data_IF_332948835976
#
_entry.id   IF_332948835976
#
_cell.length_a   1.000
_cell.length_b   1.000
_cell.length_c   1.000
_cell.angle_alpha   90.00
_cell.angle_beta   90.00
_cell.angle_gamma   90.00
#
_symmetry.space_group_name_H-M   'P 1'
#
loop_
_entity.id
_entity.type
_entity.pdbx_description
1 polymer ?
#
# COMPACT_ATOMS: atom_id res chain seq x y z
N UNK A 1 -1.99 -99.90 -16.24
CA UNK A 1 -3.49 -100.56 -16.43
C UNK A 1 -3.67 -99.89 -14.90
N UNK A 2 -4.02 -98.53 -14.36
CA UNK A 2 -5.40 -97.71 -14.48
C UNK A 2 -6.33 -98.35 -12.89
N UNK A 3 -6.30 -97.96 -11.82
CA UNK A 3 -7.64 -97.19 -11.73
C UNK A 3 -7.24 -95.74 -10.56
N UNK A 4 -7.38 -94.35 -10.84
CA UNK A 4 -8.33 -92.93 -10.01
C UNK A 4 -8.18 -93.26 -8.65
N UNK A 5 -7.26 -91.93 -8.17
CA UNK A 5 -8.35 -91.76 -6.92
C UNK A 5 -8.09 -90.16 -6.96
N UNK A 6 -9.29 -89.57 -7.21
CA UNK A 6 -9.83 -87.78 -7.41
C UNK A 6 -9.75 -86.85 -6.20
N UNK A 7 -8.80 -86.05 -6.00
CA UNK A 7 -9.15 -84.52 -5.48
C UNK A 7 -9.44 -83.13 -6.50
N UNK A 8 -10.38 -83.19 -6.94
CA UNK A 8 -11.09 -82.08 -7.47
C UNK A 8 -11.19 -80.96 -5.97
N UNK A 9 -10.22 -80.03 -6.04
CA UNK A 9 -10.68 -78.65 -5.68
C UNK A 9 -10.18 -77.29 -7.25
N UNK A 10 -11.25 -76.45 -7.39
CA UNK A 10 -11.83 -75.87 -8.40
C UNK A 10 -11.05 -74.27 -7.75
N UNK A 11 -10.21 -73.73 -7.79
CA UNK A 11 -10.21 -72.20 -7.39
C UNK A 11 -8.63 -71.50 -7.82
N UNK A 12 -9.47 -70.56 -8.88
CA UNK A 12 -8.71 -69.48 -8.97
C UNK A 12 -7.38 -69.54 -9.61
N UNK A 13 -6.95 -69.85 -10.96
CA UNK A 13 -5.66 -69.54 -11.52
C UNK A 13 -5.63 -68.20 -11.82
N UNK A 14 -4.92 -66.90 -11.52
CA UNK A 14 -4.83 -65.69 -11.44
C UNK A 14 -4.15 -66.05 -12.50
N UNK A 15 -5.61 -65.78 -13.49
CA UNK A 15 -5.62 -65.11 -14.75
C UNK A 15 -5.92 -63.39 -14.78
N UNK A 16 -4.56 -62.53 -14.22
CA UNK A 16 -4.99 -61.31 -14.44
C UNK A 16 -5.06 -60.90 -15.28
N UNK A 17 -6.55 -60.63 -15.88
CA UNK A 17 -6.80 -60.08 -17.49
C UNK A 17 -5.84 -59.09 -17.89
N UNK A 18 -4.88 -58.97 -19.11
CA UNK A 18 -4.35 -58.02 -19.52
C UNK A 18 -5.15 -57.07 -19.96
N UNK A 19 -6.18 -57.02 -20.13
CA UNK A 19 -7.52 -56.17 -20.53
C UNK A 19 -7.83 -55.19 -19.47
N UNK A 20 -7.57 -55.78 -18.51
CA UNK A 20 -7.98 -54.82 -17.12
C UNK A 20 -6.82 -54.37 -16.67
N UNK A 21 -5.65 -54.82 -16.90
CA UNK A 21 -4.82 -53.84 -16.23
C UNK A 21 -4.30 -53.21 -17.22
N UNK A 22 -4.53 -53.17 -18.78
CA UNK A 22 -4.57 -52.15 -19.86
C UNK A 22 -5.40 -51.26 -19.62
N UNK A 23 -6.87 -51.03 -19.57
CA UNK A 23 -7.70 -50.44 -19.23
C UNK A 23 -7.66 -49.35 -18.09
N UNK A 24 -6.92 -50.06 -16.62
CA UNK A 24 -6.29 -49.42 -15.23
C UNK A 24 -5.26 -48.21 -15.72
N UNK A 25 -3.99 -49.17 -16.84
CA UNK A 25 -3.61 -47.91 -17.36
C UNK A 25 -3.40 -46.65 -17.83
N UNK A 26 -5.06 -47.37 -19.22
CA UNK A 26 -5.23 -45.82 -20.49
C UNK A 26 -6.26 -45.04 -19.18
N UNK A 27 -6.98 -45.63 -18.23
CA UNK A 27 -7.58 -44.68 -17.19
C UNK A 27 -6.85 -43.83 -16.34
N UNK A 28 -5.49 -44.07 -15.83
CA UNK A 28 -4.31 -43.72 -15.01
C UNK A 28 -3.74 -42.40 -16.03
N UNK A 29 -3.26 -43.44 -17.39
CA UNK A 29 -2.92 -42.08 -18.30
C UNK A 29 -3.48 -40.55 -18.90
N UNK A 30 -5.50 -41.60 -19.30
CA UNK A 30 -6.36 -40.16 -19.44
C UNK A 30 -6.33 -38.95 -17.76
N UNK A 31 -6.18 -39.59 -16.79
CA UNK A 31 -6.56 -39.24 -15.50
C UNK A 31 -5.45 -38.13 -15.12
N UNK A 32 -3.87 -38.42 -15.32
CA UNK A 32 -2.90 -37.69 -16.00
C UNK A 32 -2.96 -36.43 -17.02
N UNK A 33 -3.50 -36.57 -18.17
CA UNK A 33 -3.27 -35.91 -18.89
C UNK A 33 -4.38 -34.71 -19.17
N UNK A 34 -5.37 -35.33 -18.37
CA UNK A 34 -6.73 -34.19 -17.60
C UNK A 34 -5.76 -32.61 -16.56
N UNK A 35 -5.29 -33.80 -15.46
CA UNK A 35 -4.38 -33.49 -14.65
C UNK A 35 -4.02 -32.31 -15.17
N UNK A 36 -3.23 -32.66 -16.39
CA UNK A 36 -2.36 -31.92 -16.85
C UNK A 36 -2.41 -30.42 -17.92
N UNK A 37 -3.66 -31.09 -18.52
CA UNK A 37 -4.44 -29.99 -19.17
C UNK A 37 -4.75 -29.05 -18.39
N UNK A 38 -5.84 -29.40 -17.23
CA UNK A 38 -5.94 -28.26 -16.32
C UNK A 38 -4.74 -27.85 -15.68
N UNK A 39 -3.89 -27.84 -15.42
CA UNK A 39 -3.01 -27.31 -14.70
C UNK A 39 -2.34 -26.32 -15.90
N UNK A 40 -1.93 -27.07 -17.62
CA UNK A 40 -1.72 -26.03 -18.23
C UNK A 40 -2.71 -24.83 -18.50
N UNK A 41 -3.81 -24.86 -18.54
CA UNK A 41 -4.91 -24.31 -18.63
C UNK A 41 -5.04 -22.95 -17.41
N UNK A 42 -4.96 -23.72 -16.07
CA UNK A 42 -4.68 -22.32 -14.84
C UNK A 42 -3.58 -21.85 -14.70
N UNK A 43 -2.30 -22.35 -15.56
CA UNK A 43 -1.30 -21.69 -15.42
C UNK A 43 -1.13 -20.56 -16.51
N UNK A 44 -1.91 -20.92 -17.54
CA UNK A 44 -2.18 -19.73 -18.88
C UNK A 44 -3.15 -18.37 -18.62
N UNK A 45 -4.22 -18.85 -17.57
CA UNK A 45 -5.03 -18.22 -17.25
C UNK A 45 -4.13 -17.06 -15.93
N UNK A 46 -3.22 -17.69 -15.13
CA UNK A 46 -2.60 -16.96 -14.08
C UNK A 46 -1.55 -15.92 -15.17
N UNK A 47 -1.07 -16.64 -16.04
CA UNK A 47 -0.25 -15.72 -16.90
C UNK A 47 -1.07 -14.54 -18.01
N UNK A 48 -2.12 -14.67 -18.45
CA UNK A 48 -2.97 -13.76 -18.75
C UNK A 48 -3.37 -12.66 -17.85
N UNK A 49 -3.70 -12.99 -16.71
CA UNK A 49 -3.91 -11.99 -15.51
C UNK A 49 -2.76 -10.86 -15.05
N UNK A 50 -1.50 -12.23 -15.01
CA UNK A 50 -0.02 -10.44 -14.62
C UNK A 50 -0.01 -10.33 -16.15
N UNK A 51 0.14 -10.58 -17.10
CA UNK A 51 -0.15 -9.74 -18.80
C UNK A 51 -0.69 -8.61 -18.18
N UNK A 52 -2.05 -8.59 -17.81
CA UNK A 52 -3.17 -7.37 -17.86
C UNK A 52 -2.57 -6.32 -17.22
N UNK A 53 -2.11 -7.12 -15.59
CA UNK A 53 -1.72 -6.55 -14.28
C UNK A 53 -0.21 -5.50 -15.44
N UNK A 54 0.86 -5.84 -15.86
CA UNK A 54 1.66 -5.55 -16.64
C UNK A 54 1.57 -4.26 -17.69
N UNK A 55 0.71 -4.42 -18.55
CA UNK A 55 0.19 -3.47 -19.56
C UNK A 55 -0.61 -2.48 -19.25
N UNK A 56 -1.39 -1.97 -18.16
CA UNK A 56 -2.08 -1.55 -17.13
C UNK A 56 -0.88 -0.71 -15.86
N UNK A 57 0.45 -1.34 -15.72
CA UNK A 57 1.63 -1.17 -15.27
C UNK A 57 1.96 0.52 -15.24
N UNK A 58 2.59 0.95 -16.31
CA UNK A 58 3.26 2.05 -16.67
C UNK A 58 2.58 3.46 -16.59
N UNK A 59 0.80 3.46 -16.90
CA UNK A 59 0.01 4.17 -16.51
C UNK A 59 0.31 4.82 -14.99
N UNK A 60 -0.38 3.17 -14.20
CA UNK A 60 -0.31 3.07 -12.52
C UNK A 60 0.97 4.28 -12.53
N UNK A 61 2.14 3.89 -12.31
CA UNK A 61 3.62 3.94 -11.82
C UNK A 61 3.43 5.94 -12.52
N UNK A 62 2.95 6.17 -13.61
CA UNK A 62 3.30 7.85 -14.15
C UNK A 62 1.94 8.27 -13.26
N UNK A 63 0.68 8.07 -12.73
CA UNK A 63 -0.25 8.41 -12.13
C UNK A 63 0.61 8.44 -10.64
N UNK A 64 0.97 7.52 -10.04
CA UNK A 64 1.63 8.31 -8.78
C UNK A 64 3.08 8.39 -8.83
N UNK A 65 4.04 9.10 -9.52
CA UNK A 65 4.78 9.48 -9.66
C UNK A 65 4.18 11.25 -10.01
N UNK A 66 3.15 11.30 -10.66
CA UNK A 66 2.74 12.92 -10.65
C UNK A 66 1.69 13.03 -8.98
N UNK A 67 1.26 12.19 -8.63
CA UNK A 67 0.88 12.06 -7.15
C UNK A 67 1.88 12.49 -6.18
N UNK A 68 2.91 12.26 -6.18
CA UNK A 68 4.06 12.19 -5.34
C UNK A 68 5.03 13.97 -5.90
N UNK A 69 4.77 13.72 -7.02
CA UNK A 69 5.18 15.40 -7.21
C UNK A 69 4.18 16.38 -6.59
N UNK A 70 2.92 15.94 -6.81
CA UNK A 70 1.69 17.58 -6.29
C UNK A 70 2.45 17.50 -4.77
N UNK A 71 2.15 16.66 -4.00
CA UNK A 71 1.96 15.95 -2.59
C UNK A 71 3.33 17.13 -2.15
N UNK A 72 4.91 16.75 -2.91
CA UNK A 72 5.72 17.20 -2.30
C UNK A 72 5.72 18.67 -2.65
N UNK A 73 5.11 19.59 -3.95
CA UNK A 73 4.35 21.01 -3.14
C UNK A 73 3.47 21.13 -2.61
N UNK A 74 2.65 20.57 -2.27
CA UNK A 74 1.59 20.79 -1.31
C UNK A 74 2.66 20.86 0.15
N UNK A 75 3.45 19.75 0.63
CA UNK A 75 4.23 19.90 1.61
C UNK A 75 5.24 20.99 2.03
N UNK A 76 5.40 21.70 0.53
CA UNK A 76 7.10 22.76 0.76
C UNK A 76 5.93 23.71 0.67
N UNK A 77 4.86 24.17 0.18
CA UNK A 77 3.72 24.94 0.64
C UNK A 77 3.46 25.44 2.16
N UNK A 78 3.07 24.19 2.54
CA UNK A 78 2.94 23.95 3.95
C UNK A 78 3.95 24.31 5.15
N UNK A 79 5.16 23.84 4.52
CA UNK A 79 6.40 24.20 5.42
C UNK A 79 6.70 25.69 5.52
N UNK A 80 6.12 26.52 4.13
CA UNK A 80 6.34 27.97 4.09
C UNK A 80 5.58 28.75 4.75
N UNK A 81 4.40 28.42 4.63
CA UNK A 81 3.06 28.95 5.36
C UNK A 81 3.52 28.67 7.19
N UNK A 82 3.93 27.30 7.64
CA UNK A 82 4.53 27.50 8.91
C UNK A 82 5.68 28.24 9.36
N UNK A 83 6.61 28.48 8.43
CA UNK A 83 7.74 29.43 8.87
C UNK A 83 7.15 30.24 8.40
N UNK A 84 6.29 30.85 7.91
CA UNK A 84 5.66 32.83 7.74
C UNK A 84 4.75 32.75 9.24
N UNK A 85 3.94 31.69 9.97
CA UNK A 85 3.08 31.78 10.82
C UNK A 85 3.87 31.64 12.03
N UNK A 86 5.33 31.59 12.42
CA UNK A 86 5.87 31.37 13.39
C UNK A 86 6.98 32.67 13.98
N UNK A 87 6.70 33.28 12.24
CA UNK A 87 7.40 34.57 12.39
C UNK A 87 6.70 35.42 12.89
N UNK A 88 5.12 35.32 12.38
CA UNK A 88 3.78 36.08 13.00
C UNK A 88 3.71 36.31 14.28
N UNK A 89 3.70 35.01 14.91
CA UNK A 89 3.56 35.14 16.19
C UNK A 89 4.73 35.35 17.07
N UNK A 90 5.93 35.02 16.74
CA UNK A 90 7.04 36.07 17.30
C UNK A 90 6.88 37.64 17.55
N UNK A 91 6.53 37.84 16.07
CA UNK A 91 6.56 39.45 15.88
C UNK A 91 5.29 40.13 16.76
N UNK A 92 4.49 39.46 17.11
CA UNK A 92 2.88 39.78 17.52
C UNK A 92 3.58 39.70 19.66
N UNK A 93 4.34 38.75 20.00
CA UNK A 93 4.76 38.91 21.37
C UNK A 93 5.75 40.03 21.54
N UNK A 94 6.46 40.14 20.23
CA UNK A 94 7.91 41.42 20.41
C UNK A 94 6.96 42.30 20.80
N UNK A 95 6.07 42.86 19.70
CA UNK A 95 5.35 44.37 19.97
C UNK A 95 4.37 44.02 21.57
N UNK A 96 3.87 42.88 21.76
CA UNK A 96 2.95 43.28 22.97
C UNK A 96 4.52 43.59 24.28
N UNK A 97 5.40 42.69 24.23
CA UNK A 97 6.53 43.41 25.09
C UNK A 97 6.30 44.62 24.87
N UNK A 98 7.23 45.37 23.81
CA UNK A 98 6.91 46.73 24.00
C UNK A 98 6.01 47.58 24.08
N UNK A 99 4.43 47.03 23.50
CA UNK A 99 3.43 47.59 24.36
C UNK A 99 3.12 47.81 25.81
N UNK A 100 3.60 46.71 26.91
CA UNK A 100 3.67 46.62 27.64
C UNK A 100 4.66 47.62 28.64
N UNK A 101 5.85 47.40 28.20
CA UNK A 101 6.80 48.48 28.84
C UNK A 101 6.53 49.43 28.32
N UNK A 102 6.18 50.32 27.45
CA UNK A 102 5.41 51.85 27.18
C UNK A 102 4.15 51.78 28.11
N UNK A 103 2.97 50.99 28.16
CA UNK A 103 1.84 51.51 28.95
C UNK A 103 2.42 51.24 30.25
N UNK A 104 3.52 51.00 31.15
CA UNK A 104 4.11 50.41 32.68
C UNK A 104 4.80 52.35 32.19
N UNK A 105 5.82 52.67 31.64
CA UNK A 105 6.08 54.43 31.49
C UNK A 105 4.83 55.21 32.00
N UNK A 106 4.24 54.86 31.04
CA UNK A 106 2.45 55.63 31.34
C UNK A 106 1.49 55.91 32.25
N UNK A 107 1.39 54.67 32.79
CA UNK A 107 0.84 54.84 34.14
C UNK A 107 -0.58 54.50 33.86
N UNK A 108 -1.25 53.62 32.64
CA UNK A 108 -2.15 53.51 32.23
C UNK A 108 -2.68 52.05 32.08
N UNK A 109 -3.07 51.98 33.19
CA UNK A 109 -3.80 50.41 33.14
C UNK A 109 -5.04 50.10 32.40
N UNK A 110 -6.05 51.01 32.01
CA UNK A 110 -7.15 50.95 31.76
C UNK A 110 -6.93 50.44 30.09
N UNK A 111 -6.06 50.87 29.08
CA UNK A 111 -5.14 51.16 28.04
C UNK A 111 -4.93 49.47 27.88
N UNK A 112 -3.77 48.63 29.45
CA UNK A 112 -3.23 47.73 29.42
C UNK A 112 -4.29 46.46 29.16
N UNK A 113 -5.42 47.03 29.58
CA UNK A 113 -6.25 45.46 29.90
C UNK A 113 -7.12 45.40 28.58
N UNK A 114 -7.49 45.84 27.56
CA UNK A 114 -7.56 46.11 26.02
C UNK A 114 -6.81 45.24 25.44
N UNK A 115 -5.52 46.13 25.66
CA UNK A 115 -4.57 45.64 24.50
C UNK A 115 -3.96 44.14 24.71
N UNK A 116 -4.12 43.70 25.90
CA UNK A 116 -4.05 42.36 26.62
C UNK A 116 -4.80 41.39 25.70
N UNK A 117 -5.75 41.76 26.22
CA UNK A 117 -7.03 41.04 25.44
C UNK A 117 -7.13 40.87 23.88
N UNK A 118 -6.85 41.67 23.12
CA UNK A 118 -6.69 41.23 21.55
C UNK A 118 -5.53 40.65 21.30
N UNK A 119 -4.42 40.92 22.23
CA UNK A 119 -3.53 39.94 21.85
C UNK A 119 -3.84 38.63 22.13
N UNK A 120 -3.88 38.24 23.05
CA UNK A 120 -4.51 37.09 24.05
C UNK A 120 -5.25 36.32 22.50
N UNK A 121 -6.42 37.04 22.00
CA UNK A 121 -7.33 36.80 21.09
C UNK A 121 -6.44 36.22 20.07
N UNK A 122 -5.43 37.53 19.66
CA UNK A 122 -5.01 36.99 18.31
C UNK A 122 -4.02 36.14 18.13
N UNK A 123 -3.02 35.54 19.40
CA UNK A 123 -2.17 35.10 19.47
C UNK A 123 -2.91 33.70 19.80
N UNK A 124 -3.94 34.02 20.52
CA UNK A 124 -5.16 32.08 20.37
C UNK A 124 -5.52 31.53 18.54
N UNK A 125 -5.66 32.88 17.94
CA UNK A 125 -6.28 32.67 16.50
C UNK A 125 -4.83 31.86 15.66
N UNK A 126 -3.58 32.82 15.98
CA UNK A 126 -2.17 31.78 15.39
C UNK A 126 -1.58 31.01 15.63
N UNK A 127 -1.99 30.54 16.73
CA UNK A 127 -1.40 29.39 17.69
C UNK A 127 -2.11 28.26 16.81
N UNK A 128 -3.79 28.86 16.49
CA UNK A 128 -4.79 27.39 16.65
C UNK A 128 -4.79 27.10 14.48
N UNK A 129 -3.97 28.12 13.63
CA UNK A 129 -3.92 28.15 12.71
C UNK A 129 -2.03 27.28 12.39
N UNK A 130 -1.51 27.39 13.08
CA UNK A 130 -0.18 26.84 13.23
C UNK A 130 -0.62 25.52 13.74
N UNK A 131 -1.33 24.93 14.95
CA UNK A 131 -1.52 23.32 14.88
C UNK A 131 -2.71 22.78 13.44
N UNK A 132 -3.67 23.54 12.78
CA UNK A 132 -4.11 23.47 11.77
C UNK A 132 -3.09 23.06 10.30
N UNK A 133 -2.05 23.85 10.10
CA UNK A 133 -1.10 23.74 9.67
C UNK A 133 -0.30 22.75 9.43
N UNK A 134 0.37 22.42 10.70
CA UNK A 134 0.96 21.38 11.11
C UNK A 134 0.05 19.97 11.24
N UNK A 135 -1.18 19.60 11.49
CA UNK A 135 -1.74 18.70 11.35
C UNK A 135 -2.19 18.34 10.01
N UNK A 136 -2.05 18.99 8.95
CA UNK A 136 -2.22 19.42 7.57
C UNK A 136 -0.79 18.78 6.81
N UNK A 137 0.31 19.35 7.13
CA UNK A 137 1.30 19.14 7.10
C UNK A 137 1.82 17.15 7.62
N UNK A 138 1.38 16.98 8.52
CA UNK A 138 1.77 15.78 9.10
C UNK A 138 0.81 14.64 8.60
N UNK A 139 0.07 14.82 7.97
CA UNK A 139 -1.02 14.12 6.78
C UNK A 139 -0.71 14.07 5.52
N UNK A 140 -0.78 15.46 5.02
CA UNK A 140 0.19 15.36 3.89
C UNK A 140 1.51 14.36 3.60
N UNK A 141 2.68 14.71 4.93
CA UNK A 141 3.73 13.26 4.80
C UNK A 141 3.46 12.19 4.96
N UNK A 142 2.38 11.57 5.70
CA UNK A 142 1.81 10.32 5.48
C UNK A 142 1.56 9.68 3.89
N UNK A 143 0.44 10.17 3.54
CA UNK A 143 0.25 10.47 1.98
C UNK A 143 1.98 10.13 1.41
N UNK A 144 2.53 10.93 1.23
CA UNK A 144 3.76 10.94 0.67
C UNK A 144 4.52 9.26 1.01
N UNK A 145 4.53 9.22 2.43
CA UNK A 145 5.40 7.73 2.45
C UNK A 145 4.24 6.90 1.93
N UNK A 146 3.10 6.71 1.88
CA UNK A 146 2.59 5.73 1.73
C UNK A 146 2.22 5.86 0.51
N UNK A 147 2.09 6.64 -0.54
CA UNK A 147 2.38 6.48 -2.18
C UNK A 147 3.96 6.14 -2.17
N UNK A 148 5.18 6.85 -2.21
CA UNK A 148 6.00 6.33 -2.17
C UNK A 148 6.53 4.94 -1.97
N UNK A 149 6.19 4.10 -0.33
CA UNK A 149 5.68 3.01 -0.97
C UNK A 149 5.45 2.30 -1.74
N UNK A 150 3.70 2.18 -1.92
CA UNK A 150 3.19 1.95 -2.93
C UNK A 150 3.97 1.96 -4.64
N UNK A 151 4.78 2.90 -4.92
CA UNK A 151 5.59 2.62 -5.60
C UNK A 151 6.63 2.22 -5.76
N UNK A 152 7.29 1.89 -4.97
CA UNK A 152 8.26 0.89 -4.59
C UNK A 152 7.51 -0.58 -4.62
N UNK A 153 6.35 -1.25 -4.26
CA UNK A 153 6.41 -2.40 -4.38
C UNK A 153 5.77 -2.76 -5.47
N UNK A 154 5.12 -1.68 -6.12
CA UNK A 154 4.46 -1.96 -8.02
C UNK A 154 6.15 -2.08 -8.92
N UNK A 155 7.11 -1.00 -8.12
CA UNK A 155 8.66 -1.23 -9.11
C UNK A 155 9.22 -2.69 -9.00
N UNK A 156 8.91 -3.36 -7.67
CA UNK A 156 9.56 -4.69 -7.17
C UNK A 156 8.60 -5.79 -8.06
N UNK A 157 7.16 -5.54 -7.85
CA UNK A 157 6.75 -6.32 -8.29
C UNK A 157 6.67 -6.35 -9.87
N UNK A 158 7.05 -5.36 -10.86
CA UNK A 158 7.51 -5.23 -12.24
C UNK A 158 8.70 -6.04 -12.66
N UNK A 159 9.70 -5.96 -11.75
CA UNK A 159 10.74 -6.52 -11.81
C UNK A 159 11.10 -8.17 -11.56
N UNK A 160 10.33 -8.63 -10.50
CA UNK A 160 10.18 -9.66 -10.30
C UNK A 160 9.51 -10.82 -11.28
N UNK A 161 8.45 -9.94 -11.96
CA UNK A 161 7.82 -10.66 -12.77
C UNK A 161 8.83 -10.52 -14.54
N UNK A 162 9.19 -9.61 -14.74
CA UNK A 162 10.29 -9.47 -15.70
C UNK A 162 11.68 -10.36 -15.48
N UNK A 163 11.90 -10.42 -13.93
CA UNK A 163 13.49 -11.32 -13.90
C UNK A 163 13.03 -12.78 -13.92
N UNK A 164 11.22 -13.28 -13.82
CA UNK A 164 11.11 -14.48 -13.54
C UNK A 164 10.58 -14.78 -15.29
N UNK A 165 11.32 -14.52 -16.12
CA UNK A 165 10.77 -14.87 -17.19
C UNK A 165 12.57 -14.90 -18.19
N UNK A 166 13.10 -15.51 -17.08
CA UNK A 166 14.69 -15.65 -17.88
C UNK A 166 15.37 -17.25 -17.66
#
# INVERSE_FOLDING_TARGET
MSETELLERPGIKKSVDTGVASALLEGQQVGVAEARAKREEQEARERAEVQEKLESFPELVERMNREIAQVKVDLLDLKTRGEALKAQIKSNDDRMTGMRAALEKLGKNEINSQVVEEHTTTQAALTAEAWNIKAAFDAKRQQFEALSQELADAKAFQEAVEGSGQ
#
